data_IF_545794796688
#
_entry.id   IF_545794796688
#
_cell.length_a   1.000
_cell.length_b   1.000
_cell.length_c   1.000
_cell.angle_alpha   90.00
_cell.angle_beta   90.00
_cell.angle_gamma   90.00
#
_symmetry.space_group_name_H-M   'P 1'
#
loop_
_entity.id
_entity.type
_entity.pdbx_description
1 polymer ?
#
# COMPACT_ATOMS: atom_id res chain seq x y z
N UNK A 1 13.94 2.03 -9.51
CA UNK A 1 13.64 3.60 -8.85
C UNK A 1 12.66 3.88 -8.61
N UNK A 2 11.94 3.80 -9.09
CA UNK A 2 10.65 3.85 -7.94
C UNK A 2 10.67 2.93 -6.18
N UNK A 3 10.89 1.94 -7.03
CA UNK A 3 11.30 0.98 -5.50
C UNK A 3 12.29 1.50 -4.58
N UNK A 4 13.65 1.88 -5.19
CA UNK A 4 14.36 2.24 -4.19
C UNK A 4 14.58 4.01 -3.29
N UNK A 5 13.41 4.60 -4.35
CA UNK A 5 13.00 5.84 -3.75
C UNK A 5 12.22 5.96 -2.32
N UNK A 6 11.14 4.21 -2.44
CA UNK A 6 9.98 4.49 -1.16
C UNK A 6 11.12 3.84 -0.45
N UNK A 7 12.20 2.73 -0.49
CA UNK A 7 12.84 2.19 0.66
C UNK A 7 13.38 3.16 1.28
N UNK A 8 14.04 4.35 0.34
CA UNK A 8 14.63 5.63 0.65
C UNK A 8 13.97 6.52 1.64
N UNK A 9 12.78 6.61 1.80
CA UNK A 9 11.53 7.09 1.88
C UNK A 9 11.40 6.48 3.58
N UNK A 10 10.78 5.11 3.24
CA UNK A 10 10.85 4.74 4.74
C UNK A 10 12.23 4.56 5.75
N UNK A 11 13.42 4.58 5.03
CA UNK A 11 14.46 5.06 5.89
C UNK A 11 14.62 6.19 6.45
N UNK A 12 14.35 7.75 5.81
CA UNK A 12 14.34 8.73 6.21
C UNK A 12 12.79 8.75 7.09
N UNK A 13 12.00 8.45 7.10
CA UNK A 13 10.73 8.04 7.94
C UNK A 13 11.00 7.25 9.39
N UNK A 14 12.20 6.49 9.34
CA UNK A 14 12.12 5.67 10.49
C UNK A 14 13.09 6.62 11.65
N UNK A 15 14.05 7.47 10.28
CA UNK A 15 14.76 8.53 11.04
C UNK A 15 14.20 9.70 12.14
N UNK A 16 12.95 10.27 11.34
CA UNK A 16 12.00 11.19 11.79
C UNK A 16 11.42 10.53 13.15
N UNK A 17 10.92 9.27 12.96
CA UNK A 17 10.32 8.80 14.31
C UNK A 17 11.06 8.74 15.54
N UNK A 18 12.22 8.82 15.61
CA UNK A 18 13.43 8.47 16.68
C UNK A 18 14.66 8.66 16.67
N UNK A 19 15.42 9.67 16.02
CA UNK A 19 16.85 8.83 15.72
C UNK A 19 17.11 10.50 16.35
N UNK A 20 18.49 10.37 17.04
CA UNK A 20 18.93 11.31 17.51
C UNK A 20 19.07 12.70 16.87
N UNK A 21 18.85 14.38 17.02
CA UNK A 21 18.78 15.29 16.97
C UNK A 21 20.73 15.36 15.99
N UNK A 22 20.77 15.36 14.94
CA UNK A 22 21.94 15.78 14.42
C UNK A 22 22.65 14.45 13.26
N UNK A 23 21.89 13.08 13.49
CA UNK A 23 21.78 12.20 13.39
C UNK A 23 22.07 12.31 11.61
N UNK A 24 22.57 11.94 10.66
CA UNK A 24 23.17 12.27 9.11
C UNK A 24 22.10 11.31 8.34
N UNK A 25 20.88 11.51 8.58
CA UNK A 25 19.86 10.30 7.98
C UNK A 25 19.77 10.31 6.39
N UNK A 26 20.31 11.06 5.94
CA UNK A 26 20.76 11.25 4.54
C UNK A 26 21.75 10.00 3.87
N UNK A 27 22.41 10.39 4.15
CA UNK A 27 23.30 9.21 3.90
C UNK A 27 23.36 7.20 4.00
N UNK A 28 22.11 6.98 5.08
CA UNK A 28 21.13 6.13 5.13
C UNK A 28 20.32 5.76 4.24
N UNK A 29 19.56 6.80 3.66
CA UNK A 29 18.61 6.92 2.68
C UNK A 29 19.16 6.58 1.67
N UNK A 30 20.60 7.35 1.07
CA UNK A 30 21.18 7.41 -0.64
C UNK A 30 21.65 5.68 -0.28
N UNK A 31 22.22 5.54 1.10
CA UNK A 31 22.80 4.07 0.65
C UNK A 31 21.49 2.85 0.16
N UNK A 32 20.57 3.00 1.09
CA UNK A 32 19.19 2.26 1.24
C UNK A 32 18.98 2.50 -0.63
N UNK A 33 18.91 3.76 -1.25
CA UNK A 33 18.48 3.96 -2.68
C UNK A 33 19.13 2.98 -3.40
N UNK A 34 20.78 3.14 -2.95
CA UNK A 34 22.11 2.33 -3.48
C UNK A 34 21.90 0.67 -4.18
N UNK A 35 21.31 0.56 -2.86
CA UNK A 35 21.67 -0.64 -2.63
C UNK A 35 20.51 -1.54 -3.37
N UNK A 36 19.12 -0.77 -2.85
CA UNK A 36 18.24 -0.96 -3.56
C UNK A 36 17.91 -1.18 -5.20
N UNK A 37 18.89 -0.47 -5.57
CA UNK A 37 19.02 0.03 -6.90
C UNK A 37 20.05 -1.03 -7.87
N UNK A 38 21.21 -1.10 -6.93
CA UNK A 38 21.70 -2.56 -7.64
C UNK A 38 21.56 -4.25 -7.15
N UNK A 39 20.69 -4.43 -5.50
CA UNK A 39 20.13 -5.63 -5.60
C UNK A 39 18.85 -5.47 -5.10
N UNK A 40 17.92 -5.40 -6.01
CA UNK A 40 16.67 -5.03 -5.49
C UNK A 40 15.77 -6.25 -4.66
N UNK A 41 15.83 -7.27 -4.86
CA UNK A 41 15.67 -7.94 -3.73
C UNK A 41 16.35 -7.93 -1.79
N UNK A 42 17.52 -8.24 -1.99
CA UNK A 42 18.38 -8.39 -1.32
C UNK A 42 18.54 -7.17 -0.75
N UNK A 43 18.81 -6.14 -0.83
CA UNK A 43 18.92 -4.11 -0.36
C UNK A 43 17.33 -4.47 -0.33
N UNK A 44 16.11 -4.19 -0.78
CA UNK A 44 15.15 -3.78 0.27
C UNK A 44 15.04 -4.82 1.22
N UNK A 45 15.18 -6.29 1.52
CA UNK A 45 15.42 -7.40 3.09
C UNK A 45 16.13 -6.20 3.51
N UNK A 46 17.56 -6.12 3.39
CA UNK A 46 18.54 -5.49 4.00
C UNK A 46 18.26 -4.02 4.61
N UNK A 47 17.64 -3.17 3.85
CA UNK A 47 17.02 -1.80 4.23
C UNK A 47 15.77 -1.93 5.19
N UNK A 48 15.37 -2.95 4.96
CA UNK A 48 13.98 -3.31 5.98
C UNK A 48 14.66 -3.48 7.25
N UNK A 49 15.23 -4.90 7.06
CA UNK A 49 15.89 -5.15 8.71
C UNK A 49 16.68 -3.99 9.27
N UNK A 50 17.57 -3.24 8.71
CA UNK A 50 18.15 -2.15 9.22
C UNK A 50 16.72 -1.50 9.81
N UNK A 51 15.78 -0.97 8.88
CA UNK A 51 14.89 0.45 9.70
C UNK A 51 14.31 -0.50 11.27
N UNK A 52 13.76 -1.42 10.83
CA UNK A 52 13.73 -2.70 12.26
C UNK A 52 14.37 -2.51 12.95
N UNK A 53 15.54 -3.59 12.66
CA UNK A 53 16.64 -3.10 13.81
C UNK A 53 16.95 -1.51 14.40
N UNK A 54 16.79 -0.78 13.66
CA UNK A 54 16.97 1.17 14.30
C UNK A 54 15.75 1.13 15.26
N UNK A 55 14.54 1.08 14.96
CA UNK A 55 13.60 1.34 15.49
C UNK A 55 13.45 0.58 16.93
N UNK A 56 13.80 -0.55 16.61
CA UNK A 56 14.17 -1.98 18.27
C UNK A 56 14.69 -1.11 18.93
N UNK A 57 15.91 -0.55 18.66
CA UNK A 57 16.79 -0.03 19.24
C UNK A 57 17.16 1.58 20.03
N UNK A 58 15.83 2.40 19.50
CA UNK A 58 15.16 2.99 19.75
C UNK A 58 14.23 3.36 20.99
N UNK A 59 13.66 1.86 20.91
CA UNK A 59 12.56 1.76 21.98
C UNK A 59 11.39 2.68 22.16
N UNK A 60 11.07 2.73 20.83
CA UNK A 60 10.03 3.74 20.55
C UNK A 60 8.94 2.82 20.46
N UNK A 61 8.63 1.64 20.05
CA UNK A 61 7.55 0.89 20.36
C UNK A 61 7.12 0.89 19.04
N UNK A 62 7.86 1.69 17.76
CA UNK A 62 7.28 1.68 16.39
C UNK A 62 7.82 0.20 15.67
N UNK A 63 8.91 -0.74 16.49
CA UNK A 63 9.84 -1.57 15.72
C UNK A 63 8.79 -2.93 15.26
N UNK A 64 7.67 -3.47 15.88
CA UNK A 64 6.79 -4.52 15.92
C UNK A 64 5.88 -3.79 14.46
N UNK A 65 5.15 -2.85 14.40
CA UNK A 65 4.43 -2.07 13.18
C UNK A 65 5.40 -2.62 12.13
N UNK A 66 6.30 -1.34 11.92
CA UNK A 66 7.23 -1.76 11.00
C UNK A 66 7.79 -3.47 10.22
N UNK A 67 7.69 -4.19 11.18
CA UNK A 67 8.35 -5.25 11.00
C UNK A 67 6.83 -6.53 10.50
N UNK A 68 5.70 -5.97 11.03
CA UNK A 68 4.44 -6.32 10.54
C UNK A 68 3.95 -5.93 8.86
N UNK A 69 4.41 -4.83 8.95
CA UNK A 69 4.12 -4.10 7.66
C UNK A 69 5.09 -4.86 6.38
N UNK A 70 6.30 -4.94 6.81
CA UNK A 70 7.62 -5.47 6.11
C UNK A 70 7.53 -6.77 5.64
N UNK A 71 7.54 -7.78 6.64
CA UNK A 71 7.36 -9.34 6.48
C UNK A 71 6.85 -10.13 5.83
N UNK A 72 5.55 -9.19 5.43
CA UNK A 72 4.58 -10.59 4.59
C UNK A 72 4.83 -9.91 2.95
N UNK A 73 5.40 -9.09 2.83
CA UNK A 73 5.72 -8.74 1.50
C UNK A 73 6.55 -9.37 0.89
N UNK A 74 7.69 -10.20 1.43
CA UNK A 74 8.82 -11.00 0.53
C UNK A 74 7.83 -12.57 0.43
N UNK A 75 7.10 -12.75 1.44
CA UNK A 75 6.53 -13.72 1.12
C UNK A 75 5.28 -14.08 0.33
N UNK A 76 4.23 -12.82 0.21
CA UNK A 76 3.31 -13.12 -0.87
C UNK A 76 3.72 -12.28 -2.18
N UNK A 77 4.70 -11.64 -2.27
CA UNK A 77 5.41 -11.28 -3.80
C UNK A 77 6.53 -11.70 -3.64
N UNK A 78 6.65 -13.03 -3.78
CA UNK A 78 8.29 -13.65 -3.76
C UNK A 78 8.61 -13.91 -5.62
N UNK A 79 7.04 -14.20 -6.06
CA UNK A 79 7.19 -14.25 -7.66
C UNK A 79 6.58 -12.71 -8.28
N UNK A 80 6.50 -11.63 -7.72
CA UNK A 80 6.33 -10.50 -8.30
C UNK A 80 7.85 -10.06 -8.73
N UNK A 81 7.37 -9.07 -9.58
CA UNK A 81 8.46 -8.30 -9.94
C UNK A 81 9.17 -7.45 -9.45
N UNK A 82 10.47 -7.68 -9.10
CA UNK A 82 10.98 -6.51 -7.74
C UNK A 82 9.95 -5.14 -7.41
N UNK A 83 10.19 -4.42 -8.43
CA UNK A 83 9.74 -2.91 -8.20
C UNK A 83 8.44 -3.01 -7.62
N UNK A 84 7.45 -3.86 -7.42
CA UNK A 84 6.21 -4.25 -6.84
C UNK A 84 6.65 -4.76 -5.36
N UNK A 85 7.76 -4.83 -4.92
CA UNK A 85 7.91 -5.09 -3.69
C UNK A 85 7.44 -3.85 -2.05
N UNK A 86 7.85 -2.47 -2.99
CA UNK A 86 7.63 -1.44 -2.09
C UNK A 86 6.34 -0.74 -2.64
N UNK A 87 5.94 -1.60 -3.12
CA UNK A 87 4.46 -0.97 -4.08
C UNK A 87 3.26 -0.68 -2.73
N UNK A 88 3.22 -1.70 -1.37
CA UNK A 88 2.31 -1.38 -0.66
C UNK A 88 2.60 0.52 -0.13
N UNK A 89 3.72 0.81 -0.01
CA UNK A 89 4.01 2.05 0.71
C UNK A 89 3.24 3.06 0.15
N UNK A 90 3.20 2.94 -0.71
CA UNK A 90 1.97 3.78 -1.74
C UNK A 90 0.76 3.82 -0.84
N UNK A 91 0.14 2.99 -0.42
CA UNK A 91 -1.31 2.75 0.23
C UNK A 91 -1.22 3.93 1.26
N UNK A 92 -0.25 3.77 2.21
CA UNK A 92 -0.57 4.74 3.46
C UNK A 92 -0.78 6.26 2.55
N UNK A 93 0.55 6.47 1.25
CA UNK A 93 0.71 8.09 0.77
C UNK A 93 -0.68 8.61 0.04
N UNK A 94 -1.26 7.57 -0.52
CA UNK A 94 -2.85 7.80 -1.10
C UNK A 94 -3.86 8.28 0.05
N UNK A 95 -3.60 7.26 1.31
CA UNK A 95 -4.43 7.72 2.51
C UNK A 95 -3.85 9.05 3.25
N UNK A 96 -2.90 9.67 3.17
CA UNK A 96 -2.33 11.20 3.14
C UNK A 96 -3.40 11.82 2.43
N UNK A 97 -3.21 11.42 1.16
CA UNK A 97 -4.41 12.59 0.42
C UNK A 97 -6.05 12.07 0.63
N UNK A 98 -6.40 11.64 1.31
CA UNK A 98 -7.76 10.85 1.12
C UNK A 98 -7.96 10.42 -0.17
N UNK A 99 -6.84 9.24 -0.51
CA UNK A 99 -7.15 8.86 -1.50
C UNK A 99 -6.84 7.48 -1.48
N UNK A 100 -6.68 6.84 -0.55
CA UNK A 100 -6.69 5.46 -0.12
C UNK A 100 -7.29 4.40 -1.19
N UNK A 101 -8.11 4.75 -0.61
CA UNK A 101 -9.22 4.28 -2.00
C UNK A 101 -9.04 3.55 -3.41
N UNK A 102 -8.20 4.66 -3.79
CA UNK A 102 -7.54 4.29 -5.25
C UNK A 102 -6.48 3.14 -5.33
N UNK A 103 -5.83 2.89 -4.21
CA UNK A 103 -4.09 2.12 -4.37
C UNK A 103 -5.07 0.53 -4.86
N UNK A 104 -6.20 0.04 -4.94
CA UNK A 104 -6.65 -1.62 -5.61
C UNK A 104 -6.73 -1.33 -6.77
N UNK A 105 -6.99 -0.09 -7.61
CA UNK A 105 -6.93 -0.09 -8.94
C UNK A 105 -5.18 0.42 -9.63
N UNK A 106 -4.19 0.54 -8.71
CA UNK A 106 -2.97 0.27 -8.67
C UNK A 106 -2.56 -1.26 -8.58
N UNK A 107 -2.68 -1.97 -7.67
CA UNK A 107 -2.73 -3.19 -7.31
C UNK A 107 -3.31 -4.51 -8.57
N UNK A 108 -4.93 -3.72 -9.38
CA UNK A 108 -5.32 -4.58 -10.22
C UNK A 108 -4.90 -4.56 -11.77
N UNK A 109 -3.35 -3.75 -11.27
CA UNK A 109 -2.53 -3.64 -13.15
C UNK A 109 -1.44 -5.00 -12.91
N UNK A 110 -1.33 -5.70 -11.96
CA UNK A 110 -0.31 -6.64 -11.92
C UNK A 110 -1.04 -7.98 -12.94
N UNK A 111 -0.03 -8.37 -13.43
CA UNK A 111 -0.41 -9.51 -14.61
C UNK A 111 -0.83 -11.04 -14.20
N UNK A 112 -0.58 -11.11 -12.56
CA UNK A 112 -1.06 -12.73 -12.11
C UNK A 112 -1.96 -12.10 -11.40
N UNK A 113 -3.38 -13.35 -11.01
CA UNK A 113 -4.46 -12.67 -10.81
C UNK A 113 -4.10 -12.69 -9.04
N UNK A 114 -3.04 -13.65 -8.38
CA UNK A 114 -2.53 -13.76 -7.04
C UNK A 114 -1.75 -12.85 -5.99
N UNK A 115 -1.63 -12.05 -7.63
CA UNK A 115 -0.37 -11.25 -6.98
C UNK A 115 -1.76 -9.44 -7.06
N UNK A 116 -2.19 -9.26 -7.52
CA UNK A 116 -3.23 -8.49 -7.65
C UNK A 116 -3.60 -8.31 -6.06
N UNK A 117 -4.47 -9.61 -6.04
CA UNK A 117 -4.77 -9.96 -4.63
C UNK A 117 -4.08 -9.83 -3.75
N UNK A 118 -2.92 -10.23 -3.75
CA UNK A 118 -1.96 -10.22 -2.35
C UNK A 118 -1.52 -8.30 -2.26
N UNK A 119 -1.00 -7.73 -3.40
CA UNK A 119 -0.44 -6.34 -3.54
C UNK A 119 -2.11 -5.67 -2.66
N UNK A 120 -3.12 -6.18 -3.27
CA UNK A 120 -4.01 -5.50 -2.73
C UNK A 120 -4.78 -5.38 -1.38
N UNK A 121 -4.44 -6.56 -0.30
CA UNK A 121 -4.03 -6.56 0.67
C UNK A 121 -3.11 -6.32 1.16
N UNK A 122 -1.95 -6.18 0.84
CA UNK A 122 -0.69 -5.37 1.21
C UNK A 122 -0.93 -3.88 1.34
N UNK A 123 -1.60 -3.67 0.69
CA UNK A 123 -1.67 -2.01 0.31
C UNK A 123 -3.16 -1.58 1.30
N UNK A 124 -4.03 -2.57 2.23
CA UNK A 124 -4.74 -2.16 2.73
C UNK A 124 -3.85 -2.53 4.34
N UNK A 125 -3.29 -3.19 4.15
CA UNK A 125 -2.50 -3.37 5.34
C UNK A 125 -1.39 -2.63 5.91
N UNK A 126 -0.95 -2.15 5.09
CA UNK A 126 0.54 -1.02 5.54
C UNK A 126 -0.63 0.42 5.68
N UNK A 127 -1.62 0.96 4.85
CA UNK A 127 -2.50 1.76 5.34
C UNK A 127 -2.95 1.75 6.97
N UNK A 128 -3.47 0.46 7.20
CA UNK A 128 -3.90 0.07 8.74
C UNK A 128 -3.09 0.62 9.55
N UNK A 129 -1.38 -0.25 9.40
CA UNK A 129 -0.39 0.26 10.27
C UNK A 129 -0.05 1.23 10.35
N UNK A 130 -0.01 1.94 9.19
CA UNK A 130 0.44 3.53 9.43
C UNK A 130 -0.79 4.33 9.98
N UNK A 131 -1.69 4.29 10.16
CA UNK A 131 -2.37 5.11 11.40
C UNK A 131 -1.93 5.39 12.94
N UNK A 132 -1.97 4.17 13.49
CA UNK A 132 -1.08 4.33 14.90
C UNK A 132 0.44 4.98 14.47
N UNK A 133 1.03 4.77 13.42
CA UNK A 133 2.17 5.21 13.00
C UNK A 133 2.53 7.13 13.35
N UNK A 134 1.19 7.38 12.53
CA UNK A 134 1.21 8.95 11.99
C UNK A 134 -0.05 9.54 13.11
N UNK A 135 -0.55 8.99 13.69
CA UNK A 135 -1.44 9.91 14.58
C UNK A 135 -2.86 10.33 14.19
N UNK A 136 -2.90 9.65 12.48
CA UNK A 136 -3.88 10.27 11.41
C UNK A 136 -5.26 9.32 11.36
N UNK A 137 -5.82 9.51 11.05
CA UNK A 137 -7.12 8.57 10.29
C UNK A 137 -6.91 8.93 8.70
N UNK A 138 -6.27 7.44 7.81
CA UNK A 138 -6.15 7.64 7.07
C UNK A 138 -7.55 6.55 6.35
N UNK A 139 -7.87 5.90 6.65
CA UNK A 139 -8.66 5.21 6.86
C UNK A 139 -10.55 5.35 7.42
N UNK A 140 -9.98 4.49 8.71
CA UNK A 140 -11.28 4.85 9.92
C UNK A 140 -10.36 5.02 11.27
N UNK A 141 -9.46 4.96 11.56
CA UNK A 141 -8.51 5.71 12.52
C UNK A 141 -7.88 4.71 12.87
N UNK A 142 -6.75 5.01 13.79
CA UNK A 142 -5.90 4.20 14.30
C UNK A 142 -6.29 3.45 15.96
N UNK A 143 -5.20 3.25 16.76
CA UNK A 143 -5.65 3.05 17.68
C UNK A 143 -4.25 3.86 18.52
N UNK A 144 -4.30 4.02 19.49
CA UNK A 144 -3.66 4.48 20.83
C UNK A 144 -2.12 3.75 21.11
N UNK A 145 -2.59 2.26 20.92
CA UNK A 145 -1.53 1.36 21.40
C UNK A 145 -0.47 1.18 20.56
N UNK A 146 0.71 0.99 20.72
CA UNK A 146 2.07 0.60 20.15
C UNK A 146 2.12 -1.06 20.50
N UNK A 147 3.60 -1.17 19.67
CA UNK A 147 4.15 -2.69 19.95
C UNK A 147 3.24 -3.55 18.95
N UNK A 148 3.27 -4.44 19.94
CA UNK A 148 2.85 -5.77 19.47
C UNK A 148 0.68 -5.71 19.76
N UNK A 149 0.29 -4.73 20.23
CA UNK A 149 -0.77 -4.65 21.07
C UNK A 149 -1.43 -3.66 19.96
N UNK A 150 -0.62 -2.98 19.16
CA UNK A 150 -1.21 -1.92 17.98
C UNK A 150 -1.21 -2.96 17.00
N UNK A 151 -0.25 -3.97 16.20
CA UNK A 151 -0.26 -4.92 15.83
C UNK A 151 -1.59 -5.39 15.76
N UNK A 152 -1.61 -6.16 17.04
CA UNK A 152 -3.22 -7.05 16.89
C UNK A 152 -4.64 -6.12 16.81
N UNK A 153 -4.50 -4.90 17.45
CA UNK A 153 -5.58 -3.99 17.26
C UNK A 153 -5.73 -4.57 15.45
N UNK A 154 -4.57 -3.75 14.41
CA UNK A 154 -5.04 -3.87 13.16
C UNK A 154 -5.25 -5.35 12.67
N UNK A 155 -4.87 -6.47 13.82
CA UNK A 155 -5.03 -7.75 12.85
C UNK A 155 -6.27 -8.42 13.16
N UNK A 156 -7.18 -7.60 14.11
CA UNK A 156 -8.44 -7.46 14.39
C UNK A 156 -9.86 -8.04 13.11
N UNK A 157 -10.47 -8.52 13.06
CA UNK A 157 -11.82 -8.92 11.98
C UNK A 157 -11.83 -7.61 11.00
N UNK A 158 -12.26 -6.36 11.60
CA UNK A 158 -12.56 -5.74 10.51
C UNK A 158 -11.39 -5.16 9.73
N UNK A 159 -10.43 -5.11 10.10
CA UNK A 159 -8.61 -4.89 9.58
C UNK A 159 -8.31 -5.81 8.44
N UNK A 160 -8.86 -7.12 8.71
CA UNK A 160 -8.73 -8.33 7.87
C UNK A 160 -9.46 -8.50 6.57
N UNK A 161 -11.16 -8.09 7.10
CA UNK A 161 -11.87 -7.32 6.43
C UNK A 161 -11.84 -6.86 5.47
N UNK A 162 -11.41 -5.43 5.62
CA UNK A 162 -10.76 -4.02 4.45
C UNK A 162 -9.45 -5.16 4.14
N UNK A 163 -8.81 -5.40 4.31
CA UNK A 163 -7.78 -6.30 3.32
C UNK A 163 -8.28 -7.45 2.36
N UNK A 164 -9.51 -8.20 2.75
CA UNK A 164 -9.79 -8.77 1.60
C UNK A 164 -10.97 -8.13 1.03
N UNK A 165 -11.71 -7.10 1.34
CA UNK A 165 -12.28 -5.78 0.24
C UNK A 165 -11.13 -5.32 -0.29
N UNK A 166 -10.11 -4.91 -0.83
CA UNK A 166 -8.84 -3.96 -0.94
C UNK A 166 -8.38 -5.77 -2.09
N UNK A 167 -8.33 -6.75 -1.70
CA UNK A 167 -7.58 -7.90 -2.73
C UNK A 167 -8.72 -8.21 -3.12
N UNK A 168 -10.20 -8.44 -2.79
CA UNK A 168 -11.00 -8.87 -4.00
C UNK A 168 -11.28 -7.37 -4.97
N UNK A 169 -11.16 -6.01 -5.05
CA UNK A 169 -11.17 -5.07 -5.82
C UNK A 169 -9.94 -5.09 -6.42
N UNK A 170 -8.79 -4.97 -6.24
CA UNK A 170 -7.56 -5.32 -7.09
C UNK A 170 -7.80 -6.66 -8.17
N UNK A 171 -8.51 -8.04 -7.74
CA UNK A 171 -8.99 -9.09 -8.48
C UNK A 171 -9.98 -8.70 -9.31
N UNK A 172 -10.97 -8.27 -8.97
CA UNK A 172 -12.23 -8.11 -9.88
C UNK A 172 -12.18 -7.37 -10.80
N UNK A 173 -11.18 -5.92 -10.95
CA UNK A 173 -10.97 -4.99 -11.16
C UNK A 173 -10.74 -5.28 -13.27
N UNK A 174 -9.89 -6.30 -13.62
CA UNK A 174 -9.40 -6.34 -14.95
C UNK A 174 -10.52 -7.19 -15.54
N UNK A 175 -11.74 -7.81 -14.84
CA UNK A 175 -12.85 -8.18 -15.47
C UNK A 175 -14.11 -7.68 -15.61
N UNK A 176 -13.96 -6.28 -14.93
CA UNK A 176 -15.01 -5.13 -15.06
C UNK A 176 -14.64 -4.38 -16.11
N UNK A 177 -13.32 -3.97 -15.96
CA UNK A 177 -12.83 -2.94 -17.31
C UNK A 177 -11.74 -3.38 -17.98
N UNK A 178 -12.06 -3.78 -19.46
CA UNK A 178 -11.16 -4.57 -19.65
C UNK A 178 -10.65 -3.88 -20.95
N UNK A 179 -10.82 -2.29 -21.63
CA UNK A 179 -10.25 -2.31 -22.13
C UNK A 179 -11.06 -1.88 -24.14
N UNK A 180 -11.91 -2.63 -24.25
CA UNK A 180 -12.50 -3.20 -25.54
C UNK A 180 -13.39 -2.18 -25.84
N UNK A 181 -14.27 -1.17 -25.42
CA UNK A 181 -15.43 -0.08 -25.40
C UNK A 181 -15.48 0.72 -24.32
N UNK A 182 -14.77 1.79 -24.37
CA UNK A 182 -14.94 2.88 -23.52
C UNK A 182 -15.95 3.14 -22.74
N UNK A 183 -17.43 2.90 -23.03
CA UNK A 183 -18.53 3.49 -22.76
C UNK A 183 -18.98 2.28 -21.78
N UNK A 184 -18.67 0.97 -22.08
CA UNK A 184 -18.30 -0.63 -20.94
C UNK A 184 -17.75 -0.53 -20.04
N UNK A 185 -16.29 0.53 -20.50
CA UNK A 185 -15.34 0.46 -19.24
C UNK A 185 -15.31 1.66 -18.26
N UNK A 186 -16.49 2.72 -18.35
CA UNK A 186 -16.93 3.64 -17.51
C UNK A 186 -17.79 2.94 -16.72
N UNK A 187 -19.04 1.85 -17.01
CA UNK A 187 -19.74 1.94 -16.53
C UNK A 187 -19.36 0.86 -15.50
N UNK A 188 -18.34 -0.48 -16.13
CA UNK A 188 -17.49 -1.17 -14.70
C UNK A 188 -17.02 -0.51 -13.84
N UNK A 189 -15.94 0.47 -14.60
CA UNK A 189 -14.94 1.47 -13.34
C UNK A 189 -16.22 2.00 -12.26
N UNK A 190 -17.11 2.60 -12.78
CA UNK A 190 -18.17 3.28 -11.86
C UNK A 190 -18.94 2.46 -10.85
N UNK A 191 -19.35 1.08 -11.66
CA UNK A 191 -19.80 -0.23 -10.67
C UNK A 191 -18.94 -0.49 -9.53
N UNK A 192 -17.71 -1.09 -10.19
CA UNK A 192 -16.29 -0.97 -9.34
C UNK A 192 -15.58 -0.25 -8.22
N UNK A 193 -15.71 1.00 -8.48
CA UNK A 193 -15.32 2.25 -7.27
C UNK A 193 -16.51 2.45 -6.50
N UNK A 194 -17.88 2.24 -6.84
CA UNK A 194 -18.91 2.17 -6.19
C UNK A 194 -19.24 1.16 -4.75
N UNK A 195 -19.33 -0.19 -5.32
CA UNK A 195 -18.58 -1.60 -4.82
C UNK A 195 -17.54 -1.32 -3.58
N UNK A 196 -16.64 -0.90 -4.15
CA UNK A 196 -15.10 -1.04 -3.48
C UNK A 196 -15.25 0.16 -2.05
N UNK A 197 -15.94 1.04 -2.69
CA UNK A 197 -16.10 2.11 -1.55
C UNK A 197 -17.29 1.82 -0.60
N UNK A 198 -18.55 1.32 -0.98
CA UNK A 198 -19.49 0.66 -0.20
C UNK A 198 -18.81 -0.33 0.63
N UNK A 199 -17.89 -1.63 0.28
CA UNK A 199 -17.31 -2.40 0.96
C UNK A 199 -16.74 -1.93 1.85
N UNK A 200 -15.54 -0.82 1.72
CA UNK A 200 -14.99 -0.33 2.46
C UNK A 200 -16.12 0.51 3.87
N UNK A 201 -17.05 1.31 3.59
CA UNK A 201 -17.43 1.40 4.61
C UNK A 201 -18.60 0.60 5.62
N UNK A 202 -19.01 -0.46 4.72
CA UNK A 202 -19.58 -1.68 5.51
C UNK A 202 -18.90 -2.29 6.77
N UNK A 203 -17.37 -2.15 6.64
CA UNK A 203 -16.23 -2.66 7.79
C UNK A 203 -15.95 -1.84 8.29
N UNK A 204 -15.70 -0.19 7.93
CA UNK A 204 -15.46 0.63 8.95
C UNK A 204 -16.81 1.12 9.76
N UNK A 205 -17.62 0.77 9.32
CA UNK A 205 -18.69 1.04 9.81
C UNK A 205 -19.23 3.05 9.66
N UNK A 206 -18.19 3.69 8.98
CA UNK A 206 -18.34 4.75 8.95
C UNK A 206 -18.01 4.99 7.74
N UNK A 207 -17.81 6.49 6.66
CA UNK A 207 -17.65 6.74 5.03
C UNK A 207 -15.81 7.24 5.43
N UNK A 208 -14.98 5.79 4.95
CA UNK A 208 -13.69 6.60 5.16
C UNK A 208 -13.20 7.42 4.60
N UNK A 209 -11.94 8.25 4.94
CA UNK A 209 -11.84 9.59 5.01
C UNK A 209 -11.00 9.69 3.30
N UNK A 210 -11.74 10.64 2.55
CA UNK A 210 -12.06 11.10 1.40
C UNK A 210 -12.04 9.96 -0.31
N UNK A 211 -13.10 8.88 0.60
CA UNK A 211 -14.00 8.22 0.04
C UNK A 211 -14.44 8.16 -1.57
N UNK A 212 -14.76 9.84 -1.38
CA UNK A 212 -15.09 10.33 -2.46
C UNK A 212 -14.45 10.69 -3.93
N UNK A 213 -13.38 11.20 -3.30
CA UNK A 213 -12.27 11.92 -4.05
C UNK A 213 -11.16 10.39 -4.64
N UNK A 214 -11.19 9.49 -3.54
CA UNK A 214 -10.47 8.23 -3.85
C UNK A 214 -11.26 7.32 -4.70
N UNK A 215 -12.62 6.93 -4.83
CA UNK A 215 -13.89 6.54 -5.58
C UNK A 215 -13.35 6.97 -7.08
N UNK A 216 -13.31 8.26 -7.57
CA UNK A 216 -13.31 8.84 -8.88
C UNK A 216 -12.12 8.89 -8.83
N UNK A 217 -11.04 9.23 -8.79
CA UNK A 217 -9.60 8.76 -9.05
C UNK A 217 -9.39 7.20 -9.02
N UNK A 218 -10.13 6.13 -8.77
CA UNK A 218 -9.72 5.03 -8.58
C UNK A 218 -10.75 4.42 -10.17
N UNK A 219 -11.34 4.97 -10.63
CA UNK A 219 -12.38 5.08 -11.34
C UNK A 219 -11.66 5.54 -12.66
N UNK A 220 -10.90 6.98 -12.38
CA UNK A 220 -10.18 7.35 -13.67
C UNK A 220 -9.15 6.58 -14.35
N UNK A 221 -8.25 5.98 -12.82
CA UNK A 221 -7.27 4.87 -12.76
C UNK A 221 -7.59 3.77 -13.62
N UNK A 222 -8.44 3.50 -13.31
CA UNK A 222 -8.79 1.68 -13.93
C UNK A 222 -9.20 2.08 -15.50
N UNK A 223 -10.09 3.09 -16.28
CA UNK A 223 -10.72 3.18 -17.22
C UNK A 223 -8.85 3.64 -18.28
N UNK A 224 -7.94 4.68 -17.66
CA UNK A 224 -6.96 4.94 -18.17
C UNK A 224 -5.78 3.61 -18.54
N UNK A 225 -5.82 2.60 -17.72
CA UNK A 225 -4.90 1.87 -17.49
C UNK A 225 -5.78 0.80 -18.67
N UNK A 226 -7.16 0.87 -18.57
CA UNK A 226 -7.70 -0.39 -20.02
C UNK A 226 -7.50 -0.07 -21.05
N UNK A 227 -7.47 1.12 -21.11
CA UNK A 227 -7.31 2.31 -22.80
C UNK A 227 -6.07 2.11 -23.16
N UNK A 228 -5.04 1.83 -22.29
CA UNK A 228 -3.64 2.22 -22.43
C UNK A 228 -3.29 0.90 -22.92
N UNK A 229 -3.86 -0.49 -22.38
CA UNK A 229 -3.73 -1.76 -23.29
C UNK A 229 -4.60 -2.21 -24.41
N UNK A 230 -5.74 -1.30 -24.13
CA UNK A 230 -6.48 -1.45 -25.42
C UNK A 230 -6.08 -0.88 -27.01
N UNK A 231 -4.61 -0.09 -26.49
CA UNK A 231 -3.91 0.78 -27.27
C UNK A 231 -2.94 -0.18 -28.10
N UNK A 232 -2.49 -0.93 -27.02
CA UNK A 232 -0.95 -2.21 -27.43
C UNK A 232 -1.63 -2.95 -28.07
N UNK A 233 -2.78 -3.72 -27.80
CA UNK A 233 -3.29 -5.55 -28.34
C UNK A 233 -3.68 -4.05 -30.01
N UNK A 234 -4.08 -3.66 -30.09
CA UNK A 234 -4.50 -3.04 -31.84
C UNK A 234 -3.12 -2.14 -32.62
N UNK A 235 -1.94 -2.72 -32.36
CA UNK A 235 -0.75 -2.57 -33.07
C UNK A 235 0.20 -4.00 -33.02
#
# INVERSE_FOLDING_TARGET
>A
AAAAVLAAALVAAAFALGAPAGTPWWWFAAGALALVALLPRAGWVAAAAAVVVLLWLQDAGWGPLVLAAVAPVPLLLREASPPSWSAPALAPVYGLGGLALAFPAVAGQLRRPLHRAALGALGAWWALLAEPLLGERLLYGGTDDRGWDAVAAVAQAPGLALAGVWAAGALLLPYLVRGRVLAVDVVGATAWSAALAAGAQAVTGAPPRGMVAGAVLCGALAVAAAASRGAADAR
#
